data_IF_606210786157
#
_entry.id   IF_606210786157
#
_cell.length_a   1.000
_cell.length_b   1.000
_cell.length_c   1.000
_cell.angle_alpha   90.00
_cell.angle_beta   90.00
_cell.angle_gamma   90.00
#
_symmetry.space_group_name_H-M   'P 1'
#
loop_
_entity.id
_entity.type
_entity.pdbx_description
1 polymer ?
#
# COMPACT_ATOMS: atom_id res chain seq x y z
N UNK A 1 -27.77 17.56 74.64
CA UNK A 1 -26.84 16.10 75.40
C UNK A 1 -26.79 15.04 73.91
N UNK A 2 -25.77 15.18 73.28
CA UNK A 2 -25.50 14.20 72.38
C UNK A 2 -25.71 14.31 70.87
N UNK A 3 -24.36 14.89 70.36
CA UNK A 3 -24.00 15.01 68.85
C UNK A 3 -24.29 13.66 68.04
N UNK A 4 -24.67 13.87 66.63
CA UNK A 4 -24.44 12.91 65.71
C UNK A 4 -24.31 13.40 64.75
N UNK A 5 -22.73 14.39 64.08
CA UNK A 5 -21.67 14.53 62.90
C UNK A 5 -21.87 13.05 62.01
N UNK A 6 -22.67 12.57 60.85
CA UNK A 6 -21.76 12.07 60.15
C UNK A 6 -21.64 12.27 58.62
N UNK A 7 -20.11 12.56 58.65
CA UNK A 7 -19.50 13.13 57.04
C UNK A 7 -19.94 11.65 55.69
N UNK A 8 -20.31 12.53 55.08
CA UNK A 8 -20.45 12.06 53.53
C UNK A 8 -19.42 12.09 52.45
N UNK A 9 -18.60 10.90 52.02
CA UNK A 9 -17.25 11.20 51.78
C UNK A 9 -17.04 11.69 49.88
N UNK A 10 -16.04 12.24 49.51
CA UNK A 10 -15.58 12.79 48.70
C UNK A 10 -14.76 11.35 48.20
N UNK A 11 -15.54 11.33 46.72
CA UNK A 11 -15.40 10.48 45.57
C UNK A 11 -14.74 11.30 44.55
N UNK A 12 -13.76 11.06 44.19
CA UNK A 12 -12.61 11.95 43.54
C UNK A 12 -12.97 10.51 41.87
N UNK A 13 -13.03 10.88 41.84
CA UNK A 13 -13.12 9.96 39.77
C UNK A 13 -11.75 10.63 39.70
N UNK A 14 -10.87 9.93 39.67
CA UNK A 14 -9.84 9.48 38.89
C UNK A 14 -9.72 9.30 37.29
N UNK A 15 -9.76 10.27 36.57
CA UNK A 15 -9.58 9.92 35.34
C UNK A 15 -8.70 9.43 35.32
N UNK A 16 -8.54 7.98 34.89
CA UNK A 16 -7.45 6.76 34.61
C UNK A 16 -7.62 7.31 33.00
N UNK A 17 -6.68 7.92 32.52
CA UNK A 17 -6.58 8.17 30.96
C UNK A 17 -6.34 6.76 30.62
N UNK A 18 -7.53 6.41 30.08
CA UNK A 18 -7.18 4.70 29.16
C UNK A 18 -6.50 5.57 28.19
N UNK A 19 -5.38 5.36 27.48
CA UNK A 19 -4.67 5.44 26.26
C UNK A 19 -5.59 4.09 25.30
N UNK A 20 -7.06 4.46 24.88
CA UNK A 20 -7.14 3.87 24.08
C UNK A 20 -6.55 3.56 22.66
N UNK A 21 -5.17 2.81 22.57
CA UNK A 21 -4.24 2.60 21.64
C UNK A 21 -5.72 2.22 20.24
N UNK A 22 -6.07 3.29 19.50
CA UNK A 22 -6.51 2.84 18.19
C UNK A 22 -6.05 1.50 17.61
N UNK A 23 -6.71 0.50 17.14
CA UNK A 23 -6.09 -0.68 16.25
C UNK A 23 -6.81 0.61 15.00
N UNK A 24 -5.67 0.84 14.50
CA UNK A 24 -5.63 1.93 13.52
C UNK A 24 -5.91 0.67 12.02
N UNK A 25 -7.20 0.15 11.94
CA UNK A 25 -7.31 -0.13 11.06
C UNK A 25 -8.11 0.87 9.73
N UNK A 26 -7.14 1.30 9.44
CA UNK A 26 -7.72 2.31 8.20
C UNK A 26 -8.37 1.98 7.21
N UNK A 27 -9.38 2.20 6.49
CA UNK A 27 -9.95 1.71 5.47
C UNK A 27 -9.33 1.09 4.40
N UNK A 28 -9.08 -0.25 4.01
CA UNK A 28 -8.15 -0.28 2.76
C UNK A 28 -8.43 -0.18 1.59
N UNK A 29 -7.89 1.10 1.25
CA UNK A 29 -8.20 1.77 -0.01
C UNK A 29 -8.78 1.15 -1.18
N UNK A 30 -9.17 1.49 -1.77
CA UNK A 30 -9.60 0.91 -2.73
C UNK A 30 -8.47 0.88 -4.40
N UNK A 31 -7.70 0.27 -5.51
CA UNK A 31 -7.61 0.81 -6.30
C UNK A 31 -7.70 2.32 -7.19
N UNK A 32 -8.61 2.30 -7.02
CA UNK A 32 -9.44 3.71 -7.71
C UNK A 32 -8.72 4.73 -7.18
N UNK A 33 -9.09 4.46 -5.91
CA UNK A 33 -8.40 5.51 -4.60
C UNK A 33 -7.03 5.93 -4.66
N UNK A 34 -6.30 4.49 -4.84
CA UNK A 34 -4.85 4.88 -4.79
C UNK A 34 -4.40 5.29 -5.95
N UNK A 35 -5.30 5.42 -7.43
CA UNK A 35 -4.78 5.73 -8.64
C UNK A 35 -5.33 6.65 -8.79
N UNK A 36 -6.14 7.67 -8.07
CA UNK A 36 -6.33 8.93 -7.73
C UNK A 36 -5.58 9.71 -7.35
N UNK A 37 -4.84 9.71 -6.36
CA UNK A 37 -3.72 9.87 -5.36
C UNK A 37 -1.99 10.17 -6.71
N UNK A 38 -2.53 9.67 -8.05
CA UNK A 38 -1.63 9.72 -8.80
C UNK A 38 -1.90 11.06 -9.81
N UNK A 39 -3.08 10.19 -10.15
CA UNK A 39 -4.06 10.96 -11.24
C UNK A 39 -5.12 11.60 -10.69
N UNK A 40 -5.71 12.53 -10.06
CA UNK A 40 -6.74 12.89 -9.71
C UNK A 40 -8.48 13.00 -10.43
N UNK A 41 -7.87 12.76 -11.84
CA UNK A 41 -9.09 12.78 -12.87
C UNK A 41 -9.57 11.68 -13.02
N UNK A 42 -8.75 10.66 -12.44
CA UNK A 42 -9.20 9.05 -13.11
C UNK A 42 -10.70 8.97 -12.35
N UNK A 43 -11.29 8.30 -13.22
CA UNK A 43 -12.41 7.76 -12.88
C UNK A 43 -13.12 6.46 -12.88
N UNK A 44 -12.31 5.66 -14.16
CA UNK A 44 -12.32 3.88 -13.83
C UNK A 44 -10.97 3.26 -13.47
N UNK A 45 -11.19 2.07 -13.82
CA UNK A 45 -10.01 1.41 -14.40
C UNK A 45 -10.47 0.31 -15.20
N UNK A 46 -10.25 0.15 -16.36
CA UNK A 46 -10.70 -1.24 -17.22
C UNK A 46 -9.44 -1.74 -17.44
N UNK A 47 -9.95 -2.95 -16.99
CA UNK A 47 -8.74 -4.63 -17.66
C UNK A 47 -9.03 -4.70 -19.14
N UNK A 48 -7.64 -4.79 -19.59
CA UNK A 48 -7.36 -5.02 -20.80
C UNK A 48 -7.08 -6.60 -21.09
N UNK A 49 -6.22 -7.38 -20.25
CA UNK A 49 -5.88 -8.38 -20.06
C UNK A 49 -5.77 -8.78 -18.88
N UNK A 50 -5.07 -9.86 -18.34
CA UNK A 50 -4.98 -10.53 -16.62
C UNK A 50 -4.33 -9.28 -15.98
N UNK A 51 -3.09 -8.91 -16.20
CA UNK A 51 -1.68 -7.94 -16.44
C UNK A 51 -2.39 -6.12 -16.42
N UNK A 52 -2.80 -6.21 -17.45
CA UNK A 52 -3.26 -4.87 -18.01
C UNK A 52 -4.12 -4.61 -17.76
N UNK A 53 -4.24 -3.14 -17.08
CA UNK A 53 -5.34 -2.36 -16.63
C UNK A 53 -4.67 -0.88 -17.06
N UNK A 54 -6.43 -0.52 -17.30
CA UNK A 54 -5.78 1.16 -17.75
C UNK A 54 -6.52 2.05 -16.87
N UNK A 55 -6.27 3.11 -16.30
CA UNK A 55 -6.72 3.99 -15.08
C UNK A 55 -7.45 5.17 -16.53
N UNK A 56 -8.48 5.63 -16.79
CA UNK A 56 -9.43 6.45 -17.89
C UNK A 56 -9.83 7.80 -16.98
N UNK A 57 -9.93 8.67 -17.27
CA UNK A 57 -10.96 10.00 -16.84
C UNK A 57 -12.23 9.90 -17.67
N UNK A 58 -13.32 10.54 -16.98
CA UNK A 58 -14.75 11.22 -17.21
C UNK A 58 -14.86 10.58 -18.80
N UNK A 59 -14.16 11.03 -19.69
CA UNK A 59 -14.20 11.19 -21.08
C UNK A 59 -13.51 9.76 -21.88
N UNK A 60 -13.01 9.17 -20.81
CA UNK A 60 -12.28 7.58 -21.66
C UNK A 60 -10.91 7.84 -21.77
N UNK A 61 -9.96 8.91 -21.88
CA UNK A 61 -9.39 9.29 -22.18
C UNK A 61 -7.76 8.64 -20.96
N UNK A 62 -6.72 8.03 -21.42
CA UNK A 62 -6.14 7.10 -21.12
C UNK A 62 -5.12 7.69 -20.34
N UNK A 63 -4.82 7.42 -19.04
CA UNK A 63 -4.13 8.13 -18.19
C UNK A 63 -2.69 7.90 -17.91
N UNK A 64 -2.73 6.11 -18.18
CA UNK A 64 -1.79 5.30 -17.43
C UNK A 64 -2.36 4.11 -17.44
N UNK A 65 -1.34 3.28 -17.42
CA UNK A 65 -1.60 1.69 -16.62
C UNK A 65 -1.48 1.61 -15.04
N UNK A 66 -2.16 0.35 -14.70
CA UNK A 66 -2.43 -0.07 -12.89
C UNK A 66 -2.37 -1.68 -13.23
N UNK A 67 -1.61 -1.91 -12.38
CA UNK A 67 -1.05 -3.30 -11.98
C UNK A 67 -1.43 -3.55 -10.91
N UNK A 68 -1.77 -5.21 -10.38
CA UNK A 68 -1.98 -5.55 -8.86
C UNK A 68 -1.60 -7.01 -8.81
N UNK A 69 -0.91 -6.81 -8.03
CA UNK A 69 -0.08 -8.82 -7.75
C UNK A 69 -0.82 -9.29 -6.57
N UNK A 70 -2.12 -9.20 -6.14
CA UNK A 70 -2.92 -9.73 -5.40
C UNK A 70 -3.45 -11.30 -5.75
N UNK A 71 -3.85 -11.53 -7.24
CA UNK A 71 -3.87 -12.80 -7.57
C UNK A 71 -2.72 -13.15 -8.05
N UNK A 72 -1.75 -12.84 -8.36
CA UNK A 72 -0.38 -13.68 -8.51
C UNK A 72 0.75 -13.74 -7.52
N UNK A 73 0.95 -13.12 -6.24
CA UNK A 73 1.45 -12.80 -5.44
C UNK A 73 1.17 -13.21 -4.33
N UNK A 74 0.80 -14.35 -4.19
CA UNK A 74 0.03 -14.84 -2.58
C UNK A 74 1.14 -15.28 -2.23
N UNK A 75 1.44 -15.91 -2.65
CA UNK A 75 3.06 -17.06 -2.06
C UNK A 75 4.39 -16.15 -1.64
N UNK A 76 4.01 -14.58 -2.37
CA UNK A 76 4.78 -13.76 -1.74
C UNK A 76 4.90 -13.47 -0.10
N UNK A 77 5.33 -13.53 0.41
CA UNK A 77 5.09 -13.48 2.53
C UNK A 77 5.86 -12.21 2.71
N UNK A 78 5.47 -11.82 3.48
CA UNK A 78 5.84 -10.03 4.16
C UNK A 78 6.51 -10.82 5.77
N UNK A 79 6.62 -9.98 6.90
CA UNK A 79 6.12 -10.19 7.83
C UNK A 79 5.27 -11.15 8.74
N UNK A 80 3.79 -10.47 8.15
CA UNK A 80 2.47 -11.31 8.61
C UNK A 80 1.90 -11.30 7.08
N UNK A 81 2.41 -12.35 6.34
CA UNK A 81 2.07 -12.64 5.28
C UNK A 81 2.14 -12.15 4.00
N UNK A 82 0.98 -12.39 3.15
CA UNK A 82 1.19 -11.39 1.63
C UNK A 82 1.12 -10.80 1.34
N UNK A 83 2.24 -9.67 0.57
CA UNK A 83 1.92 -8.18 1.00
C UNK A 83 1.80 -7.49 -0.56
N UNK A 84 0.32 -7.69 -1.03
CA UNK A 84 0.39 -7.27 -2.65
C UNK A 84 1.08 -6.25 -2.68
N UNK A 85 1.04 -5.83 -3.74
CA UNK A 85 1.41 -4.45 -4.27
C UNK A 85 0.54 -3.98 -5.68
N UNK A 86 0.45 -2.78 -5.49
CA UNK A 86 -0.49 -2.01 -6.52
C UNK A 86 1.02 -0.63 -7.37
N UNK A 87 0.77 -1.13 -8.55
CA UNK A 87 1.36 -0.14 -9.22
C UNK A 87 0.69 0.60 -10.13
N UNK A 88 0.98 2.02 -10.13
CA UNK A 88 1.13 2.85 -11.23
C UNK A 88 2.12 3.29 -12.10
N UNK A 89 1.40 3.40 -13.48
CA UNK A 89 2.39 4.08 -14.57
C UNK A 89 1.78 5.14 -15.70
N UNK A 90 2.39 5.88 -16.28
CA UNK A 90 2.44 6.62 -17.41
C UNK A 90 1.85 5.87 -18.62
N UNK A 91 1.43 6.88 -19.68
CA UNK A 91 0.92 5.99 -20.90
C UNK A 91 2.34 5.56 -21.53
N UNK A 92 3.38 5.73 -21.24
CA UNK A 92 4.74 5.42 -21.57
C UNK A 92 5.13 4.27 -21.04
N UNK A 93 4.45 3.75 -20.05
CA UNK A 93 4.63 2.79 -19.11
C UNK A 93 5.90 3.03 -18.33
N UNK A 94 5.82 4.16 -17.69
CA UNK A 94 6.80 4.35 -17.10
C UNK A 94 6.23 4.42 -15.13
N UNK A 95 7.15 3.77 -14.71
CA UNK A 95 6.30 3.87 -13.00
C UNK A 95 5.97 5.11 -12.55
N UNK A 96 4.99 5.35 -11.86
CA UNK A 96 4.88 6.88 -11.31
C UNK A 96 4.20 6.47 -9.88
N UNK A 97 4.46 5.23 -9.07
CA UNK A 97 3.78 4.75 -7.87
C UNK A 97 4.09 3.25 -7.93
N UNK A 98 4.82 3.58 -6.84
CA UNK A 98 4.43 1.70 -6.25
C UNK A 98 4.12 1.87 -4.83
N UNK A 99 2.74 1.15 -4.26
CA UNK A 99 2.47 0.90 -2.89
C UNK A 99 2.27 -0.74 -2.41
N UNK A 100 2.37 -1.10 -1.35
CA UNK A 100 2.02 -1.86 -0.36
C UNK A 100 0.09 -1.77 -0.67
N UNK A 101 -0.16 -2.78 -0.87
CA UNK A 101 -1.91 -3.33 -1.31
C UNK A 101 -2.50 -3.86 0.06
N UNK A 102 -3.41 -3.90 0.38
CA UNK A 102 -4.58 -4.98 1.19
C UNK A 102 -3.48 -6.54 1.86
N UNK A 103 -2.73 -6.18 2.88
CA UNK A 103 -1.74 -6.83 3.42
C UNK A 103 -1.98 -6.82 4.68
N UNK A 104 -1.47 -7.47 6.18
CA UNK A 104 -1.61 -7.28 7.50
C UNK A 104 -0.49 -7.16 7.81
N UNK A 105 0.57 -6.17 7.23
CA UNK A 105 2.06 -6.55 7.75
C UNK A 105 1.41 -5.05 8.67
N UNK A 106 2.82 -5.28 10.06
CA UNK A 106 2.62 -3.96 10.87
C UNK A 106 3.00 -3.00 10.55
N UNK A 107 2.31 -2.02 10.98
CA UNK A 107 2.11 -0.59 10.00
C UNK A 107 3.35 0.02 10.28
N UNK A 108 4.39 -0.28 11.26
CA UNK A 108 5.53 0.30 11.43
C UNK A 108 7.01 -0.32 10.53
N UNK A 109 6.71 -1.40 10.07
CA UNK A 109 7.80 -1.72 8.93
C UNK A 109 7.20 -1.30 7.47
N UNK A 110 6.04 -1.16 7.61
CA UNK A 110 5.65 -0.77 5.77
C UNK A 110 6.28 1.39 6.31
N UNK A 111 6.04 1.98 6.84
CA UNK A 111 6.05 3.01 7.23
C UNK A 111 7.52 3.68 7.11
N UNK A 112 8.53 2.28 8.07
CA UNK A 112 9.94 2.28 7.36
C UNK A 112 10.79 2.14 6.14
N UNK A 113 9.93 1.34 5.54
CA UNK A 113 10.07 1.11 3.98
C UNK A 113 9.97 2.11 3.12
N UNK A 114 8.76 2.96 3.67
CA UNK A 114 8.60 3.95 2.93
C UNK A 114 9.48 5.73 3.07
N UNK A 115 9.65 5.27 4.62
CA UNK A 115 10.59 6.95 4.87
C UNK A 115 11.96 6.27 3.90
N UNK A 116 13.03 4.95 3.80
CA UNK A 116 13.63 4.45 3.65
C UNK A 116 13.80 4.96 1.77
N UNK A 117 12.99 5.22 1.21
CA UNK A 117 12.18 5.84 -0.14
C UNK A 117 12.60 4.57 -1.27
N UNK A 118 12.39 2.98 -0.12
CA UNK A 118 12.29 1.51 -1.27
C UNK A 118 11.07 1.53 -2.26
N UNK A 119 9.60 2.34 -2.18
CA UNK A 119 8.90 2.51 -2.96
C UNK A 119 9.00 3.24 -4.41
N UNK A 120 10.11 4.42 -4.05
CA UNK A 120 10.51 4.82 -5.19
C UNK A 120 11.93 4.91 -6.17
N UNK A 121 12.46 3.51 -5.73
CA UNK A 121 13.72 2.74 -6.33
C UNK A 121 12.89 2.67 -7.97
N UNK A 122 12.01 2.20 -8.28
CA UNK A 122 11.41 2.08 -9.35
C UNK A 122 10.59 3.82 -10.46
N UNK A 123 10.60 4.39 -9.47
CA UNK A 123 10.22 5.73 -10.47
C UNK A 123 10.64 6.26 -11.53
N UNK A 124 10.35 6.52 -12.45
CA UNK A 124 10.46 6.41 -14.03
C UNK A 124 11.05 5.47 -14.93
N UNK A 125 11.34 4.27 -14.28
CA UNK A 125 11.43 3.00 -14.78
C UNK A 125 10.24 2.52 -15.74
N UNK A 126 10.89 1.78 -17.14
CA UNK A 126 9.86 1.12 -17.77
C UNK A 126 9.14 -0.14 -17.28
N UNK A 127 8.32 -0.43 -16.48
CA UNK A 127 7.71 -1.44 -16.02
C UNK A 127 7.97 -2.72 -16.28
N UNK A 128 8.05 -2.98 -17.70
CA UNK A 128 8.70 -4.27 -18.23
C UNK A 128 9.93 -4.38 -18.21
N UNK A 129 11.24 -3.30 -17.53
CA UNK A 129 12.36 -3.58 -16.99
C UNK A 129 12.90 -3.51 -15.84
N UNK A 130 11.61 -3.53 -14.85
CA UNK A 130 11.71 -2.67 -13.55
C UNK A 130 12.33 -4.32 -12.89
N UNK A 131 11.57 -5.34 -13.11
CA UNK A 131 12.30 -6.57 -12.29
C UNK A 131 14.14 -6.45 -12.78
N UNK A 132 14.37 -5.45 -13.68
CA UNK A 132 15.82 -5.57 -13.70
C UNK A 132 16.62 -4.76 -12.31
N UNK A 133 16.08 -3.72 -11.51
CA UNK A 133 16.51 -2.75 -11.12
C UNK A 133 16.87 -3.75 -9.54
N UNK A 134 18.67 -3.46 -9.34
CA UNK A 134 18.40 -3.67 -8.08
C UNK A 134 18.62 -3.06 -6.96
N UNK A 135 17.32 -3.50 -5.80
CA UNK A 135 17.21 -3.11 -5.14
C UNK A 135 17.64 -3.38 -4.05
N UNK A 136 18.09 -2.59 -2.60
CA UNK A 136 18.36 -3.24 -1.46
C UNK A 136 16.91 -3.16 -0.23
N UNK A 137 17.39 -4.38 0.34
CA UNK A 137 16.33 -4.10 1.20
C UNK A 137 16.55 -3.10 2.45
N UNK A 138 15.23 -2.74 3.38
CA UNK A 138 15.74 -1.83 4.44
C UNK A 138 15.64 -2.55 5.44
N UNK A 139 16.82 -2.02 6.36
CA UNK A 139 17.55 -2.87 7.50
C UNK A 139 16.09 -2.62 8.43
N UNK A 140 16.28 -4.09 9.14
CA UNK A 140 14.59 -3.54 10.38
C UNK A 140 13.48 -3.41 9.86
N UNK A 141 13.29 -4.02 8.47
CA UNK A 141 11.90 -4.42 7.34
C UNK A 141 12.33 -5.06 6.55
N UNK A 142 13.36 -6.02 6.68
CA UNK A 142 13.62 -7.25 5.57
C UNK A 142 12.92 -7.52 5.10
N UNK A 143 11.90 -8.46 5.93
CA UNK A 143 10.82 -9.17 5.31
C UNK A 143 9.90 -8.96 4.25
N UNK A 144 9.34 -7.34 4.83
CA UNK A 144 8.18 -6.35 4.07
C UNK A 144 9.30 -6.16 2.49
N UNK A 145 10.46 -5.29 2.53
CA UNK A 145 11.23 -4.93 1.91
C UNK A 145 11.11 -6.05 0.62
N UNK A 146 11.52 -7.48 0.89
CA UNK A 146 11.77 -8.49 0.38
C UNK A 146 10.52 -8.51 -0.53
N UNK A 147 9.31 -8.49 0.16
CA UNK A 147 8.03 -8.98 -0.13
C UNK A 147 7.62 -7.97 -1.70
N UNK A 148 7.77 -6.75 -1.20
CA UNK A 148 7.87 -5.76 -1.89
C UNK A 148 8.57 -5.85 -3.65
N UNK A 149 9.74 -5.90 -3.23
CA UNK A 149 10.67 -6.22 -4.13
C UNK A 149 10.46 -7.45 -5.26
N UNK A 150 9.67 -8.18 -4.52
CA UNK A 150 9.51 -9.40 -5.05
C UNK A 150 8.13 -9.65 -6.17
N UNK A 151 7.38 -8.54 -5.42
CA UNK A 151 6.08 -8.49 -5.99
C UNK A 151 6.34 -7.45 -7.47
N UNK A 152 7.58 -6.41 -7.13
CA UNK A 152 7.48 -6.05 -8.39
C UNK A 152 8.19 -6.44 -9.63
N UNK A 153 9.29 -7.47 -9.27
CA UNK A 153 9.90 -8.25 -10.35
C UNK A 153 8.87 -9.72 -10.96
N UNK A 154 7.93 -9.56 -10.17
CA UNK A 154 6.45 -10.48 -10.62
C UNK A 154 6.05 -9.59 -11.45
N UNK A 155 5.21 -8.75 -11.38
CA UNK A 155 4.45 -7.95 -12.04
C UNK A 155 5.44 -7.50 -13.26
N UNK A 156 6.47 -6.87 -13.17
CA UNK A 156 7.16 -6.53 -14.19
C UNK A 156 7.64 -7.89 -15.44
N UNK A 157 7.66 -9.01 -14.51
CA UNK A 157 8.08 -10.20 -15.50
C UNK A 157 6.36 -10.50 -16.33
N UNK A 158 5.40 -10.30 -15.43
CA UNK A 158 4.14 -10.53 -16.29
C UNK A 158 4.00 -9.56 -17.10
N UNK A 159 3.84 -8.04 -16.85
CA UNK A 159 3.99 -7.34 -17.86
C UNK A 159 4.81 -7.83 -19.39
N UNK A 160 5.80 -7.70 -19.02
CA UNK A 160 6.45 -7.99 -20.12
C UNK A 160 6.18 -9.49 -21.22
N UNK A 161 5.18 -10.13 -20.28
CA UNK A 161 5.09 -11.42 -20.88
C UNK A 161 3.55 -11.35 -21.68
N UNK A 162 2.81 -10.40 -20.93
CA UNK A 162 1.63 -9.93 -21.56
C UNK A 162 1.33 -8.42 -22.71
N UNK A 163 2.65 -8.46 -22.67
CA UNK A 163 2.55 -7.04 -23.74
C UNK A 163 0.78 -6.66 -24.43
N UNK A 164 0.54 -5.67 -24.17
CA UNK A 164 -0.51 -5.08 -24.80
C UNK A 164 0.22 -4.47 -26.70
N UNK A 165 -0.45 -4.34 -27.64
CA UNK A 165 0.39 -3.97 -28.84
C UNK A 165 0.40 -2.15 -28.80
#
# INVERSE_FOLDING_TARGET
>A
MKKLILSFALMIFTYCGISAQESNHSPKESPLEIVKKTYPSATKIVKINDIWNKAVDKRGKVLGYVFNSSEYGKDIRGFRGPVPILIVTDKNQKIRKVTAFNNNETPKYLSKVAAEGLFNKWNGKNIQKAKDEKVDGVTGATFSSRAIIKNVQLISKKAKEKKIK
#
